data_IF_850845190651
#
_entry.id   IF_850845190651
#
_cell.length_a   1.000
_cell.length_b   1.000
_cell.length_c   1.000
_cell.angle_alpha   90.00
_cell.angle_beta   90.00
_cell.angle_gamma   90.00
#
_symmetry.space_group_name_H-M   'P 1'
#
loop_
_entity.id
_entity.type
_entity.pdbx_description
1 polymer ?
#
# COMPACT_ATOMS: atom_id res chain seq x y z
N UNK A 1 -13.70 26.37 -14.17
CA UNK A 1 -12.35 25.15 -12.87
C UNK A 1 -13.85 24.64 -11.79
N UNK A 2 -13.27 23.38 -12.57
CA UNK A 2 -14.25 22.56 -11.27
C UNK A 2 -13.71 23.00 -9.67
N UNK A 3 -14.35 22.87 -9.27
CA UNK A 3 -14.11 23.01 -7.45
C UNK A 3 -13.35 21.38 -7.21
N UNK A 4 -12.11 21.73 -6.72
CA UNK A 4 -11.13 21.05 -5.80
C UNK A 4 -10.67 19.71 -7.07
N UNK A 5 -10.17 20.20 -8.27
CA UNK A 5 -9.35 19.13 -9.12
C UNK A 5 -8.33 19.13 -8.56
N UNK A 6 -7.30 19.82 -8.05
CA UNK A 6 -6.06 19.77 -7.84
C UNK A 6 -6.05 18.88 -6.38
N UNK A 7 -7.06 18.60 -5.64
CA UNK A 7 -6.96 17.76 -4.49
C UNK A 7 -6.98 16.54 -4.97
N UNK A 8 -8.02 16.57 -5.94
CA UNK A 8 -8.48 15.19 -6.52
C UNK A 8 -7.06 14.42 -7.45
N UNK A 9 -6.39 15.54 -8.30
CA UNK A 9 -5.43 15.14 -8.73
C UNK A 9 -4.33 14.54 -8.38
N UNK A 10 -4.32 15.19 -6.48
CA UNK A 10 -3.19 14.40 -6.00
C UNK A 10 -3.15 13.51 -5.83
N UNK A 11 -5.10 12.88 -5.13
CA UNK A 11 -5.03 11.47 -4.29
C UNK A 11 -4.42 11.06 -5.39
N UNK A 12 -5.26 10.76 -6.51
CA UNK A 12 -5.25 9.44 -7.44
C UNK A 12 -3.50 9.80 -8.09
N UNK A 13 -2.65 10.50 -7.93
CA UNK A 13 -0.49 10.01 -8.07
C UNK A 13 -0.42 9.60 -6.65
N UNK A 14 -0.64 10.04 -5.52
CA UNK A 14 -0.34 9.15 -4.06
C UNK A 14 -0.75 7.88 -4.15
N UNK A 15 -1.93 7.40 -5.05
CA UNK A 15 -2.93 6.21 -4.85
C UNK A 15 -2.15 5.22 -6.30
N UNK A 16 -1.84 6.15 -7.30
CA UNK A 16 -1.10 5.08 -8.39
C UNK A 16 0.84 4.89 -7.73
N UNK A 17 1.34 5.98 -6.95
CA UNK A 17 2.56 5.69 -6.35
C UNK A 17 2.41 3.95 -5.35
N UNK A 18 1.58 4.34 -4.98
CA UNK A 18 0.97 3.37 -3.64
C UNK A 18 0.94 1.35 -4.91
N UNK A 19 0.16 2.10 -5.33
CA UNK A 19 0.15 0.75 -6.48
C UNK A 19 1.30 0.30 -6.82
N UNK A 20 2.48 0.79 -7.35
CA UNK A 20 3.19 0.82 -8.10
C UNK A 20 4.18 -0.29 -6.51
N UNK A 21 4.87 0.49 -5.76
CA UNK A 21 5.58 -0.08 -4.71
C UNK A 21 5.06 -1.28 -4.13
N UNK A 22 3.61 -1.47 -4.17
CA UNK A 22 3.18 -2.93 -3.87
C UNK A 22 3.20 -4.15 -5.19
N UNK A 23 3.24 -3.82 -6.38
CA UNK A 23 3.29 -4.48 -7.58
C UNK A 23 4.95 -5.04 -7.17
N UNK A 24 5.67 -4.17 -7.32
CA UNK A 24 7.27 -3.97 -6.99
C UNK A 24 7.30 -5.22 -5.90
N UNK A 25 6.67 -4.86 -4.51
CA UNK A 25 7.13 -5.83 -3.22
C UNK A 25 6.75 -7.30 -3.94
N UNK A 26 5.25 -7.55 -4.63
CA UNK A 26 4.75 -9.05 -4.55
C UNK A 26 5.74 -9.18 -5.91
N UNK A 27 6.28 -8.49 -6.62
CA UNK A 27 6.76 -9.22 -8.05
C UNK A 27 8.13 -10.03 -7.59
N UNK A 28 8.92 -9.08 -6.38
CA UNK A 28 10.11 -9.55 -5.64
C UNK A 28 9.75 -10.60 -4.80
N UNK A 29 8.96 -10.70 -4.42
CA UNK A 29 8.63 -11.97 -3.47
C UNK A 29 8.69 -13.52 -4.51
N UNK A 30 7.82 -13.29 -5.76
CA UNK A 30 7.68 -14.19 -6.69
C UNK A 30 9.20 -14.26 -7.49
N UNK A 31 9.89 -13.49 -7.60
CA UNK A 31 10.88 -13.54 -8.35
C UNK A 31 11.99 -14.29 -7.32
N UNK A 32 12.18 -14.18 -6.29
CA UNK A 32 13.30 -14.18 -4.95
C UNK A 32 13.05 -16.13 -5.28
N UNK A 33 11.64 -16.42 -4.69
CA UNK A 33 11.68 -17.94 -4.90
C UNK A 33 11.57 -18.71 -5.88
N UNK A 34 11.30 -18.00 -7.30
CA UNK A 34 11.57 -18.34 -8.57
C UNK A 34 13.09 -19.23 -8.57
N UNK A 35 13.95 -18.27 -8.30
CA UNK A 35 15.67 -18.00 -8.48
C UNK A 35 16.15 -18.98 -7.58
N UNK A 36 15.38 -19.20 -6.37
CA UNK A 36 15.91 -20.07 -5.06
C UNK A 36 15.84 -21.24 -5.10
N UNK A 37 14.04 -21.82 -5.47
CA UNK A 37 14.21 -23.25 -5.80
C UNK A 37 14.96 -24.18 -6.63
N UNK A 38 16.10 -23.65 -7.04
CA UNK A 38 17.27 -24.03 -7.30
C UNK A 38 18.01 -24.85 -5.99
N UNK A 39 17.24 -24.76 -4.71
CA UNK A 39 17.62 -25.02 -3.56
C UNK A 39 16.69 -25.04 -2.52
N UNK A 40 15.65 -25.38 -2.60
CA UNK A 40 14.83 -25.94 -1.45
C UNK A 40 15.14 -24.24 -0.14
N UNK A 41 14.29 -22.93 -1.05
CA UNK A 41 13.81 -22.36 -0.10
C UNK A 41 12.68 -21.81 0.90
N UNK A 42 12.90 -21.46 2.14
CA UNK A 42 11.92 -21.65 3.04
C UNK A 42 9.83 -21.18 2.48
N UNK A 43 9.36 -22.11 2.49
CA UNK A 43 8.04 -21.80 1.74
C UNK A 43 6.91 -20.50 1.76
N UNK A 44 7.41 -20.21 3.18
CA UNK A 44 5.93 -18.92 3.68
C UNK A 44 6.52 -17.77 3.28
N UNK A 45 7.48 -17.31 2.65
CA UNK A 45 8.07 -15.91 2.52
C UNK A 45 7.93 -15.11 1.04
N UNK A 46 7.41 -16.07 -0.03
CA UNK A 46 6.66 -15.35 -0.81
C UNK A 46 4.64 -15.39 -0.78
N UNK A 47 4.41 -16.17 -0.35
CA UNK A 47 2.99 -16.14 0.26
C UNK A 47 2.69 -15.15 1.41
N UNK A 48 3.31 -14.80 2.55
CA UNK A 48 3.28 -13.74 3.05
C UNK A 48 3.52 -12.48 2.49
N UNK A 49 4.94 -12.04 1.93
CA UNK A 49 5.15 -10.83 0.77
C UNK A 49 3.29 -10.84 0.07
N UNK A 50 3.05 -11.79 -0.25
CA UNK A 50 1.67 -11.61 -1.51
C UNK A 50 0.56 -11.33 -0.61
N UNK A 51 0.63 -11.83 0.80
CA UNK A 51 -0.49 -11.54 1.32
C UNK A 51 -0.47 -9.94 1.92
N UNK A 52 0.65 -9.43 1.96
CA UNK A 52 1.03 -8.28 2.79
C UNK A 52 0.67 -7.37 1.54
N UNK A 53 1.05 -7.74 0.41
CA UNK A 53 0.63 -7.10 -0.67
C UNK A 53 -0.53 -6.95 -1.21
N UNK A 54 -1.74 -7.56 -0.89
CA UNK A 54 -2.78 -7.69 -0.99
C UNK A 54 -3.44 -7.17 0.11
N UNK A 55 -3.10 -7.19 1.40
CA UNK A 55 -3.64 -6.15 2.34
C UNK A 55 -3.18 -4.64 2.52
N UNK A 56 -1.84 -4.33 2.01
CA UNK A 56 -1.76 -3.00 1.39
C UNK A 56 -3.15 -2.58 0.08
N UNK A 57 -2.75 -3.27 -0.78
CA UNK A 57 -3.51 -2.76 -2.00
C UNK A 57 -5.00 -2.81 -1.30
N UNK A 58 -5.45 -3.30 -0.64
CA UNK A 58 -7.06 -2.99 0.07
C UNK A 58 -7.07 -1.92 0.61
N UNK A 59 -6.34 -1.66 1.47
CA UNK A 59 -5.86 -0.42 2.65
C UNK A 59 -6.34 1.22 1.39
N UNK A 60 -4.89 0.91 0.54
CA UNK A 60 -4.71 2.06 -0.77
C UNK A 60 -6.26 2.17 -1.17
N UNK A 61 -6.56 1.16 -1.67
CA UNK A 61 -8.07 1.00 -2.23
C UNK A 61 -8.85 1.80 -1.51
N UNK A 62 -9.27 1.42 -0.29
CA UNK A 62 -10.03 1.87 0.79
C UNK A 62 -9.61 3.49 1.52
N UNK A 63 -8.42 3.92 1.14
CA UNK A 63 -7.98 5.16 1.20
C UNK A 63 -8.30 5.64 0.20
N UNK A 64 -8.17 5.79 -1.05
CA UNK A 64 -8.56 6.73 -2.34
C UNK A 64 -10.01 6.68 -2.13
N UNK A 65 -11.08 5.68 -1.84
CA UNK A 65 -12.81 5.63 -1.92
C UNK A 65 -12.78 6.88 -0.49
N UNK A 66 -12.61 6.38 1.27
CA UNK A 66 -12.81 7.66 1.58
C UNK A 66 -12.69 8.92 1.13
N UNK A 67 -11.05 9.18 0.58
CA UNK A 67 -10.73 10.49 0.41
C UNK A 67 -11.37 11.10 -0.79
N UNK A 68 -12.03 10.17 -1.80
CA UNK A 68 -12.84 10.66 -2.78
C UNK A 68 -14.35 11.55 -2.26
N UNK A 69 -14.61 10.29 -1.31
CA UNK A 69 -16.03 10.70 -0.66
C UNK A 69 -15.99 11.90 0.29
N UNK A 70 -14.89 12.37 1.45
CA UNK A 70 -14.73 13.30 1.27
C UNK A 70 -14.60 14.61 0.93
N UNK A 71 -14.01 14.89 -0.53
CA UNK A 71 -14.36 15.89 -1.41
C UNK A 71 -15.35 16.39 -1.86
N UNK A 72 -16.47 15.55 -1.56
CA UNK A 72 -18.05 15.89 -1.76
C UNK A 72 -18.73 16.61 -0.98
N UNK A 73 -18.61 15.91 -0.10
CA UNK A 73 -19.40 16.22 1.39
C UNK A 73 -18.31 17.10 1.74
N UNK A 74 -18.99 18.74 2.46
CA UNK A 74 -18.24 19.80 3.30
C UNK A 74 -18.17 19.42 4.13
N UNK A 75 -17.47 18.11 4.95
CA UNK A 75 -17.12 17.90 6.56
C UNK A 75 -16.03 18.69 7.09
N UNK A 76 -16.37 19.23 7.86
CA UNK A 76 -15.16 19.85 8.65
C UNK A 76 -13.44 19.51 8.73
N UNK A 77 -12.52 20.35 8.28
CA UNK A 77 -11.64 20.06 7.62
C UNK A 77 -10.47 19.22 9.31
N UNK A 78 -11.33 19.45 10.34
CA UNK A 78 -10.48 18.88 11.50
C UNK A 78 -10.46 17.45 11.69
N UNK A 79 -11.65 16.81 11.30
CA UNK A 79 -11.98 15.62 11.56
C UNK A 79 -11.55 14.84 10.46
N UNK A 80 -10.94 15.50 9.64
CA UNK A 80 -10.48 15.16 7.95
C UNK A 80 -9.13 14.66 8.25
N UNK A 81 -8.41 15.74 9.17
CA UNK A 81 -7.00 15.66 9.08
C UNK A 81 -6.84 13.87 10.17
N UNK A 82 -7.46 13.81 11.03
CA UNK A 82 -7.08 12.71 12.00
C UNK A 82 -7.46 11.57 11.57
N UNK A 83 -8.03 11.13 10.75
CA UNK A 83 -8.95 9.93 10.40
C UNK A 83 -7.59 10.18 8.92
N UNK A 84 -7.39 10.96 8.32
CA UNK A 84 -6.48 10.24 7.28
C UNK A 84 -4.82 10.15 7.53
N UNK A 85 -4.45 10.59 8.34
CA UNK A 85 -3.72 10.75 9.44
C UNK A 85 -2.84 8.89 9.76
N UNK A 86 -3.57 8.41 10.77
CA UNK A 86 -3.87 6.80 10.74
C UNK A 86 -3.69 6.01 10.11
N UNK A 87 -4.58 6.03 8.30
CA UNK A 87 -4.43 5.54 7.58
C UNK A 87 -3.12 5.41 7.07
N UNK A 88 -2.49 6.89 6.81
CA UNK A 88 -1.03 7.17 6.09
C UNK A 88 -0.11 6.16 7.16
N UNK A 89 -0.39 6.49 8.25
CA UNK A 89 0.62 6.00 9.04
C UNK A 89 0.75 4.27 9.55
N UNK A 90 -1.11 3.56 9.42
CA UNK A 90 -1.28 2.35 9.09
C UNK A 90 -0.19 1.88 7.95
N UNK A 91 -0.99 2.52 7.15
CA UNK A 91 -0.03 2.24 5.15
C UNK A 91 1.54 2.02 5.75
N UNK A 92 2.35 2.98 6.17
CA UNK A 92 3.54 3.11 6.73
C UNK A 92 4.43 1.83 7.15
N UNK A 93 2.90 1.49 8.21
CA UNK A 93 3.79 0.49 9.12
C UNK A 93 4.01 -0.85 8.70
N UNK A 94 2.34 -1.15 7.50
CA UNK A 94 2.25 -2.22 7.11
C UNK A 94 3.74 -2.44 5.66
N UNK A 95 3.91 -1.14 5.01
CA UNK A 95 4.94 -1.07 4.20
C UNK A 95 6.41 -1.43 4.90
N UNK A 96 6.87 -0.87 6.33
CA UNK A 96 8.07 -1.36 6.78
C UNK A 96 8.12 -2.49 7.09
N UNK A 97 6.66 -3.11 7.69
CA UNK A 97 6.55 -4.71 7.88
C UNK A 97 6.63 -5.68 6.84
N UNK A 98 6.15 -5.27 5.63
CA UNK A 98 6.60 -5.88 4.00
C UNK A 98 8.26 -6.41 3.77
N UNK A 99 9.15 -4.88 3.97
CA UNK A 99 10.21 -4.83 3.86
C UNK A 99 11.39 -5.41 4.96
N UNK A 100 10.44 -5.73 6.60
CA UNK A 100 10.93 -6.49 7.22
C UNK A 100 11.17 -7.89 6.80
N UNK A 101 9.85 -8.58 6.62
CA UNK A 101 9.70 -9.57 6.36
C UNK A 101 10.68 -10.14 4.92
N UNK A 102 10.46 -9.34 4.09
CA UNK A 102 11.77 -9.46 2.73
C UNK A 102 13.13 -9.45 3.09
N UNK A 103 13.60 -8.98 3.98
CA UNK A 103 14.88 -8.68 4.97
C UNK A 103 15.07 -9.93 5.25
N UNK A 104 14.30 -10.65 6.13
CA UNK A 104 14.19 -11.91 7.19
C UNK A 104 14.06 -13.27 6.28
N UNK A 105 13.75 -12.99 5.26
CA UNK A 105 13.37 -14.23 4.05
C UNK A 105 14.95 -14.30 3.12
N UNK A 106 15.99 -13.37 2.82
CA UNK A 106 17.10 -13.18 2.55
C UNK A 106 17.76 -13.87 3.50
N UNK A 107 17.63 -13.65 4.80
CA UNK A 107 18.93 -14.41 5.54
C UNK A 107 18.45 -15.97 5.89
#
# INVERSE_FOLDING_TARGET
>A
MIRRYTDQSANERTYLAWIRTILSIAGFGLLIEKLAATGTTKSWFAPTLIALSAVLLILVTIRYEVTRRMIVDDADEERRYIWSEWMMVGMIVLLVLSVLVFLLGLV
#
